data_IF_606170281764
#
_entry.id   IF_606170281764
#
_cell.length_a   1.000
_cell.length_b   1.000
_cell.length_c   1.000
_cell.angle_alpha   90.00
_cell.angle_beta   90.00
_cell.angle_gamma   90.00
#
_symmetry.space_group_name_H-M   'P 1'
#
loop_
_entity.id
_entity.type
_entity.pdbx_description
1 polymer ?
#
# COMPACT_ATOMS: atom_id res chain seq x y z
N UNK A 1 15.88 -13.23 18.19
CA UNK A 1 14.87 -13.11 17.92
C UNK A 1 15.03 -12.00 16.84
N UNK A 2 15.18 -12.70 15.46
CA UNK A 2 14.97 -11.82 14.35
C UNK A 2 13.35 -11.47 13.96
N UNK A 3 13.57 -9.96 13.89
CA UNK A 3 11.94 -9.37 13.80
C UNK A 3 11.42 -9.75 12.09
N UNK A 4 10.60 -10.40 12.01
CA UNK A 4 9.80 -10.97 10.64
C UNK A 4 9.52 -9.23 9.86
N UNK A 5 10.52 -8.97 9.41
CA UNK A 5 9.81 -7.62 8.35
C UNK A 5 9.44 -8.35 7.18
N UNK A 6 8.11 -7.93 6.60
CA UNK A 6 7.93 -8.37 5.27
C UNK A 6 7.16 -9.21 4.91
N UNK A 7 5.91 -9.64 5.20
CA UNK A 7 4.55 -10.14 4.33
C UNK A 7 3.38 -9.24 4.10
N UNK A 8 3.82 -8.33 3.33
CA UNK A 8 2.61 -7.16 2.96
C UNK A 8 2.25 -7.96 1.49
N UNK A 9 0.79 -7.71 1.51
CA UNK A 9 0.53 -7.92 -0.05
C UNK A 9 -0.23 -6.57 -0.74
N UNK A 10 0.12 -5.92 -1.81
CA UNK A 10 -0.08 -4.32 -2.30
C UNK A 10 -0.87 -4.67 -3.76
N UNK A 11 -1.49 -3.82 -3.74
CA UNK A 11 -2.45 -3.47 -5.26
C UNK A 11 -2.52 -2.23 -5.58
N UNK A 12 -2.03 -2.10 -6.98
CA UNK A 12 -1.86 -0.81 -7.46
C UNK A 12 -3.23 -0.66 -8.29
N UNK A 13 -3.75 0.58 -8.33
CA UNK A 13 -4.80 0.43 -9.21
C UNK A 13 -4.91 1.91 -9.78
N UNK A 14 -4.57 2.15 -11.26
CA UNK A 14 -4.09 3.16 -11.35
C UNK A 14 -5.70 2.92 -12.83
N UNK A 15 -6.72 4.09 -12.22
CA UNK A 15 -7.81 4.36 -13.16
C UNK A 15 -7.28 5.21 -14.33
N UNK A 16 -8.12 5.05 -15.54
CA UNK A 16 -8.06 6.15 -16.49
C UNK A 16 -8.77 7.89 -16.10
N UNK A 17 -8.28 8.26 -15.26
CA UNK A 17 -8.98 9.38 -14.92
C UNK A 17 -8.52 10.87 -15.77
N UNK A 18 -9.53 11.76 -15.77
CA UNK A 18 -8.84 12.33 -16.58
C UNK A 18 -8.85 14.01 -16.08
N UNK A 19 -8.74 13.40 -14.48
CA UNK A 19 -8.14 14.36 -13.41
C UNK A 19 -6.75 14.25 -12.65
N UNK A 20 -6.05 14.59 -12.37
CA UNK A 20 -4.17 14.37 -12.18
C UNK A 20 -4.52 13.87 -10.58
N UNK A 21 -5.61 13.52 -9.99
CA UNK A 21 -6.09 13.14 -8.60
C UNK A 21 -5.88 12.42 -7.89
N UNK A 22 -5.70 11.20 -8.58
CA UNK A 22 -6.02 10.07 -7.81
C UNK A 22 -5.07 8.95 -8.31
N UNK A 23 -3.67 9.55 -7.54
CA UNK A 23 -2.22 8.47 -6.62
C UNK A 23 -2.82 8.03 -5.34
N UNK A 24 -3.51 6.60 -5.36
CA UNK A 24 -4.15 6.34 -4.12
C UNK A 24 -3.00 4.44 -4.15
N UNK A 25 -2.27 4.45 -3.10
CA UNK A 25 -1.65 2.91 -2.80
C UNK A 25 -2.72 2.74 -1.35
N UNK A 26 -3.24 1.49 -1.66
CA UNK A 26 -3.69 0.52 -0.52
C UNK A 26 -2.89 -0.45 -0.02
N UNK A 27 -3.04 -0.17 1.46
CA UNK A 27 -2.20 -1.61 2.06
C UNK A 27 -2.96 -2.48 2.87
N UNK A 28 -2.95 -3.53 2.71
CA UNK A 28 -3.74 -4.60 3.64
C UNK A 28 -2.81 -5.47 4.41
N UNK A 29 -3.93 -6.00 4.92
CA UNK A 29 -2.98 -7.15 6.30
C UNK A 29 -2.71 -8.72 5.09
N UNK A 30 -1.82 -8.99 5.34
CA UNK A 30 -1.55 -9.84 5.04
C UNK A 30 -2.64 -11.67 4.83
N UNK A 31 -3.15 -11.88 3.83
CA UNK A 31 -3.73 -13.41 4.25
C UNK A 31 -2.45 -13.86 3.05
N UNK A 32 -3.30 -15.81 3.48
CA UNK A 32 -1.99 -16.38 2.55
C UNK A 32 -2.91 -16.67 1.12
N UNK A 33 -4.12 -16.14 0.92
CA UNK A 33 -4.61 -16.28 -0.47
C UNK A 33 -4.22 -14.96 -1.24
N UNK A 34 -3.54 -14.23 -0.73
CA UNK A 34 -2.82 -12.92 -1.26
C UNK A 34 -4.12 -12.04 -1.76
N UNK A 35 -4.95 -11.93 -1.24
CA UNK A 35 -6.52 -10.79 -1.43
C UNK A 35 -6.26 -9.59 -0.77
N UNK A 36 -6.57 -8.99 -1.45
CA UNK A 36 -6.85 -7.27 -1.13
C UNK A 36 -8.19 -7.26 -0.54
N UNK A 37 -8.77 -7.79 0.07
CA UNK A 37 -10.42 -7.64 1.00
C UNK A 37 -10.38 -6.72 2.14
N UNK A 38 -11.64 -6.05 2.04
CA UNK A 38 -12.16 -5.52 3.60
C UNK A 38 -11.20 -3.91 3.49
N UNK A 39 -11.17 -3.70 5.06
CA UNK A 39 -10.46 -1.99 4.50
C UNK A 39 -9.50 -2.04 4.83
N UNK A 40 -8.46 -1.01 3.80
CA UNK A 40 -6.90 -1.17 4.09
C UNK A 40 -6.81 -0.45 4.96
N UNK A 41 -5.25 -0.90 5.50
CA UNK A 41 -4.79 -0.85 7.29
C UNK A 41 -3.88 0.72 6.57
N UNK A 42 -3.66 1.40 5.76
CA UNK A 42 -3.21 2.63 5.34
C UNK A 42 -3.10 2.58 4.05
N UNK A 43 -3.48 4.05 3.57
CA UNK A 43 -3.80 4.54 2.52
C UNK A 43 -3.05 5.94 2.13
N UNK A 44 -1.97 5.70 1.14
CA UNK A 44 -0.79 6.16 0.47
C UNK A 44 -1.60 7.31 -0.73
N UNK A 45 -1.70 8.43 -0.63
CA UNK A 45 -2.16 9.51 -1.50
C UNK A 45 -1.36 10.47 -2.06
N UNK A 46 -0.02 10.17 -2.37
CA UNK A 46 0.95 10.84 -2.52
C UNK A 46 2.10 10.16 -2.82
N UNK A 47 3.24 10.76 -3.62
CA UNK A 47 4.38 9.94 -3.09
C UNK A 47 5.49 10.52 -2.29
N UNK A 48 5.40 11.59 -1.98
CA UNK A 48 5.30 11.67 -0.53
C UNK A 48 5.68 11.11 0.81
N UNK A 49 3.94 10.67 0.32
CA UNK A 49 3.78 9.73 1.66
C UNK A 49 4.42 8.54 1.75
N UNK A 50 4.31 7.92 0.29
CA UNK A 50 5.19 6.85 -0.35
C UNK A 50 6.50 6.90 0.06
N UNK A 51 7.14 7.80 -0.17
CA UNK A 51 8.52 7.30 0.05
C UNK A 51 8.84 7.37 1.42
N UNK A 52 8.22 8.41 2.59
CA UNK A 52 8.04 8.38 3.76
C UNK A 52 7.88 6.49 4.27
N UNK A 53 6.96 6.11 3.77
CA UNK A 53 6.25 4.87 4.16
C UNK A 53 7.55 4.29 4.00
N UNK A 54 8.17 3.83 3.14
CA UNK A 54 9.23 3.23 2.57
C UNK A 54 10.45 3.02 3.36
N UNK A 55 11.15 4.69 4.00
CA UNK A 55 12.23 4.80 4.68
C UNK A 55 11.37 4.37 6.16
N UNK A 56 10.23 4.44 6.88
CA UNK A 56 9.80 3.66 8.04
C UNK A 56 10.37 1.91 7.91
N UNK A 57 10.18 1.53 7.03
CA UNK A 57 10.09 0.27 6.66
C UNK A 57 11.49 -0.20 6.59
N UNK A 58 13.03 0.69 5.67
CA UNK A 58 13.93 0.47 6.16
C UNK A 58 15.19 0.02 7.49
#
# INVERSE_FOLDING_TARGET
>A
MEKDHDNYVFSMNVGESLTVDDFNVEFFEYNQELYCEGNPIRVVKNFDELINLLDEWE
#
